data_IF_930107600699
#
_entry.id   IF_930107600699
#
_cell.length_a   1.000
_cell.length_b   1.000
_cell.length_c   1.000
_cell.angle_alpha   90.00
_cell.angle_beta   90.00
_cell.angle_gamma   90.00
#
_symmetry.space_group_name_H-M   'P 1'
#
loop_
_entity.id
_entity.type
_entity.pdbx_description
1 polymer ?
#
# COMPACT_ATOMS: atom_id res chain seq x y z
N UNK A 1 3.39 4.58 23.87
CA UNK A 1 1.95 4.34 23.28
C UNK A 1 2.42 2.77 23.71
N UNK A 2 1.15 1.23 24.15
CA UNK A 2 1.53 -0.11 23.48
C UNK A 2 0.81 -0.14 22.22
N UNK A 3 1.42 -1.82 22.44
CA UNK A 3 1.05 -1.90 20.43
C UNK A 3 -0.34 -2.28 20.29
N UNK A 4 -1.51 -2.50 21.30
CA UNK A 4 -3.28 -2.39 21.25
C UNK A 4 -3.57 -1.36 20.64
N UNK A 5 -2.76 -0.21 21.13
CA UNK A 5 -3.15 1.49 21.20
C UNK A 5 -3.02 2.04 19.66
N UNK A 6 -1.43 1.31 18.99
CA UNK A 6 -0.98 1.32 17.84
C UNK A 6 -1.52 0.39 16.45
N UNK A 7 -2.03 -0.45 16.70
CA UNK A 7 -3.36 -1.34 16.02
C UNK A 7 -4.83 -0.42 15.57
N UNK A 8 -5.54 0.04 16.94
CA UNK A 8 -6.42 0.82 17.08
C UNK A 8 -6.62 1.73 15.86
N UNK A 9 -5.10 2.31 16.49
CA UNK A 9 -5.18 3.84 15.44
C UNK A 9 -4.91 3.72 14.17
N UNK A 10 -4.66 2.00 13.57
CA UNK A 10 -4.30 1.77 12.28
C UNK A 10 -5.41 1.30 11.87
N UNK A 11 -6.39 1.07 12.87
CA UNK A 11 -7.58 0.28 12.11
C UNK A 11 -8.92 1.68 11.85
N UNK A 12 -8.42 2.50 12.80
CA UNK A 12 -9.42 3.94 12.77
C UNK A 12 -8.82 4.77 11.09
N UNK A 13 -7.61 4.98 10.94
CA UNK A 13 -7.16 5.27 9.28
C UNK A 13 -7.35 4.40 8.40
N UNK A 14 -7.49 3.47 8.64
CA UNK A 14 -7.81 2.14 7.28
C UNK A 14 -9.90 2.67 7.10
N UNK A 15 -10.30 2.51 8.26
CA UNK A 15 -11.83 3.10 8.12
C UNK A 15 -11.94 3.95 7.38
N UNK A 16 -11.26 5.42 7.73
CA UNK A 16 -11.32 6.60 7.20
C UNK A 16 -11.19 6.63 5.88
N UNK A 17 -9.87 5.85 4.81
CA UNK A 17 -9.70 5.56 3.89
C UNK A 17 -10.56 4.38 2.76
N UNK A 18 -11.43 3.77 3.56
CA UNK A 18 -12.31 2.77 2.93
C UNK A 18 -13.57 3.50 2.85
N UNK A 19 -14.23 4.44 4.00
CA UNK A 19 -15.13 4.44 4.17
C UNK A 19 -16.32 3.87 4.59
N UNK A 20 -15.48 2.79 5.54
CA UNK A 20 -16.21 1.72 6.36
C UNK A 20 -15.47 1.55 7.42
N UNK A 21 -15.85 1.26 8.60
CA UNK A 21 -15.55 0.60 9.65
C UNK A 21 -14.72 -0.73 9.71
N UNK A 22 -13.23 -0.57 10.11
CA UNK A 22 -13.12 -1.75 10.26
C UNK A 22 -12.45 -2.66 11.17
N UNK A 23 -13.59 -3.73 11.36
CA UNK A 23 -13.78 -4.30 13.11
C UNK A 23 -12.37 -5.10 13.08
N UNK A 24 -12.56 -6.05 14.37
CA UNK A 24 -12.41 -6.57 14.91
C UNK A 24 -11.75 -8.12 14.32
N UNK A 25 -13.03 -8.18 13.70
CA UNK A 25 -13.39 -9.58 12.51
C UNK A 25 -12.37 -9.69 11.19
N UNK A 26 -11.87 -8.25 10.75
CA UNK A 26 -11.19 -8.27 9.72
C UNK A 26 -9.34 -8.67 10.26
N UNK A 27 -9.48 -7.94 11.23
CA UNK A 27 -7.92 -8.12 11.69
C UNK A 27 -7.91 -9.11 12.00
N UNK A 28 -8.41 -10.11 12.65
CA UNK A 28 -8.83 -11.68 13.05
C UNK A 28 -8.45 -12.18 11.82
N UNK A 29 -8.66 -11.54 10.81
CA UNK A 29 -8.77 -12.76 9.62
C UNK A 29 -7.84 -12.25 8.69
N UNK A 30 -7.63 -11.13 8.91
CA UNK A 30 -5.73 -11.06 8.20
C UNK A 30 -4.54 -11.44 8.90
N UNK A 31 -4.69 -11.71 10.61
CA UNK A 31 -3.57 -12.16 11.08
C UNK A 31 -3.99 -13.67 11.34
N UNK A 32 -4.91 -14.38 11.18
CA UNK A 32 -4.73 -15.66 11.14
C UNK A 32 -4.92 -15.82 12.84
N UNK A 33 -6.35 -15.41 13.27
CA UNK A 33 -5.89 -15.50 14.71
C UNK A 33 -7.74 -14.93 15.42
N UNK A 34 -8.02 -15.52 16.28
CA UNK A 34 -9.63 -15.58 17.16
C UNK A 34 -9.74 -14.00 17.18
N UNK A 35 -10.99 -13.56 16.78
CA UNK A 35 -11.40 -12.43 17.62
C UNK A 35 -11.10 -11.97 19.04
N UNK A 36 -11.64 -12.85 19.64
CA UNK A 36 -11.11 -12.38 20.93
C UNK A 36 -9.36 -12.21 21.16
N UNK A 37 -8.76 -12.95 21.01
CA UNK A 37 -7.35 -12.68 20.62
C UNK A 37 -6.82 -11.07 20.07
N UNK A 38 -7.28 -11.05 18.96
CA UNK A 38 -7.34 -9.15 18.62
C UNK A 38 -7.99 -8.37 19.59
N UNK A 39 -9.43 -8.63 20.51
CA UNK A 39 -9.73 -8.21 21.56
C UNK A 39 -8.76 -7.83 22.87
N UNK A 40 -8.14 -9.19 23.11
CA UNK A 40 -6.93 -9.03 24.27
C UNK A 40 -5.65 -7.95 24.12
N UNK A 41 -5.64 -7.55 22.72
CA UNK A 41 -4.62 -6.94 22.49
C UNK A 41 -5.41 -5.48 22.31
N UNK A 42 -5.99 -5.33 21.87
CA UNK A 42 -6.64 -3.94 21.95
C UNK A 42 -7.15 -3.85 23.29
N UNK A 43 -7.75 -4.16 24.03
CA UNK A 43 -8.10 -4.03 25.39
C UNK A 43 -7.16 -4.23 26.59
N UNK A 44 -5.38 -4.58 25.91
CA UNK A 44 -4.41 -4.65 27.28
C UNK A 44 -4.95 -5.61 28.34
N UNK A 45 -5.87 -6.54 27.47
CA UNK A 45 -6.51 -7.56 29.30
C UNK A 45 -5.44 -8.24 30.38
N UNK A 46 -4.27 -8.22 29.79
CA UNK A 46 -3.50 -8.86 30.45
C UNK A 46 -2.06 -7.87 31.27
N UNK A 47 -2.21 -7.18 31.02
CA UNK A 47 -2.04 -5.87 31.65
C UNK A 47 0.15 -5.54 31.12
N UNK A 48 0.05 -6.04 30.11
CA UNK A 48 1.49 -6.35 29.38
C UNK A 48 0.95 -6.09 28.13
N UNK A 49 2.11 -5.46 27.33
CA UNK A 49 2.38 -5.00 25.77
C UNK A 49 2.29 -6.50 25.01
N UNK A 50 0.92 -7.10 24.74
CA UNK A 50 0.47 -8.25 24.03
C UNK A 50 0.94 -8.00 22.28
N UNK A 51 2.00 -8.49 21.77
CA UNK A 51 2.14 -8.53 20.22
C UNK A 51 1.44 -9.17 19.29
N UNK A 52 1.20 -8.81 18.36
CA UNK A 52 1.08 -10.05 17.07
C UNK A 52 2.48 -10.99 17.04
N UNK A 53 2.56 -12.24 16.71
CA UNK A 53 3.81 -12.91 16.08
C UNK A 53 4.04 -12.01 14.63
N UNK A 54 5.56 -11.85 14.11
CA UNK A 54 5.98 -11.61 13.45
C UNK A 54 5.43 -11.76 12.37
N UNK A 55 4.91 -12.76 11.42
CA UNK A 55 3.83 -13.15 10.47
C UNK A 55 2.68 -12.51 10.44
N UNK A 56 2.08 -12.61 11.58
CA UNK A 56 0.61 -11.97 11.64
C UNK A 56 0.54 -10.77 11.79
N UNK A 57 1.90 -10.29 12.38
CA UNK A 57 1.96 -8.56 12.20
C UNK A 57 2.27 -8.23 11.32
N UNK A 58 3.01 -8.63 10.48
CA UNK A 58 3.42 -8.19 9.08
C UNK A 58 2.14 -8.75 7.92
N UNK A 59 1.63 -9.40 8.22
CA UNK A 59 -0.22 -9.57 7.05
C UNK A 59 -0.81 -8.59 7.91
N UNK A 60 -1.05 -8.09 9.13
CA UNK A 60 -2.14 -7.28 9.74
C UNK A 60 -1.75 -5.92 9.05
N UNK A 61 -0.11 -5.20 9.42
CA UNK A 61 0.46 -3.83 8.58
C UNK A 61 -0.02 -3.60 7.01
N UNK A 62 0.03 -4.95 6.31
CA UNK A 62 0.39 -5.07 5.34
C UNK A 62 -1.63 -4.60 4.37
N UNK A 63 -2.13 -5.26 5.27
CA UNK A 63 -3.50 -5.58 5.10
C UNK A 63 -4.35 -3.76 5.45
N UNK A 64 -3.36 -2.97 7.02
CA UNK A 64 -4.21 -1.55 7.25
C UNK A 64 -2.66 -0.83 6.21
N UNK A 65 -2.41 -0.83 5.82
CA UNK A 65 -1.91 0.03 4.97
C UNK A 65 -0.84 0.75 5.84
N UNK A 66 -0.42 0.77 6.93
CA UNK A 66 0.97 0.94 7.56
C UNK A 66 2.48 0.57 7.74
N UNK A 67 2.99 1.30 7.98
CA UNK A 67 4.74 0.91 8.22
C UNK A 67 4.80 -0.10 9.72
N UNK A 68 4.98 -1.87 9.18
CA UNK A 68 5.32 -2.43 10.08
C UNK A 68 6.06 -2.06 11.38
N UNK A 69 6.98 -1.73 11.19
CA UNK A 69 7.93 -0.99 12.29
C UNK A 69 7.47 -0.29 13.39
N UNK A 70 6.61 0.89 12.44
CA UNK A 70 5.70 2.06 13.51
C UNK A 70 5.17 1.21 13.95
N UNK A 71 4.22 -0.05 13.41
CA UNK A 71 3.29 -0.54 14.31
C UNK A 71 3.80 -1.95 15.29
N UNK A 72 4.80 -2.37 14.92
CA UNK A 72 5.52 -3.09 16.34
C UNK A 72 6.54 -1.89 17.23
N UNK A 73 6.82 -0.84 16.81
CA UNK A 73 7.90 -0.04 17.73
C UNK A 73 7.24 1.10 18.49
N UNK A 74 6.04 1.65 17.24
CA UNK A 74 5.98 3.34 17.57
C UNK A 74 6.81 4.47 17.15
N UNK A 75 7.80 3.50 16.41
CA UNK A 75 9.10 4.43 16.05
C UNK A 75 8.77 4.67 14.34
N UNK A 76 8.82 6.17 13.48
CA UNK A 76 8.87 6.58 12.31
C UNK A 76 7.47 6.70 12.29
N UNK A 77 7.39 6.75 10.83
CA UNK A 77 5.70 7.48 10.37
C UNK A 77 5.04 6.17 10.13
N UNK A 78 3.36 6.66 10.26
CA UNK A 78 2.85 5.53 10.63
C UNK A 78 2.79 4.59 9.20
N UNK A 79 2.53 5.83 8.16
CA UNK A 79 2.10 5.43 6.57
C UNK A 79 3.12 5.04 6.20
N UNK A 80 2.98 3.68 5.60
CA UNK A 80 3.44 2.84 4.59
C UNK A 80 4.16 3.93 3.42
N UNK A 81 5.27 4.28 3.47
CA UNK A 81 6.00 5.05 1.92
C UNK A 81 4.77 4.29 0.96
N UNK A 82 4.40 5.03 0.02
CA UNK A 82 4.60 4.27 -1.03
C UNK A 82 5.50 3.89 -1.79
N UNK A 83 5.12 2.28 -1.92
CA UNK A 83 6.48 1.86 -2.88
C UNK A 83 6.49 2.43 -4.05
N UNK A 84 7.64 3.25 -4.44
CA UNK A 84 8.33 4.02 -5.40
C UNK A 84 8.68 3.13 -6.36
N UNK A 85 7.90 2.19 -6.88
CA UNK A 85 8.62 1.38 -7.93
C UNK A 85 8.97 1.81 -9.54
N UNK A 86 9.16 3.64 -8.88
CA UNK A 86 9.49 4.19 -10.40
C UNK A 86 11.16 3.91 -10.20
N UNK A 87 11.70 3.44 -11.31
CA UNK A 87 13.35 3.23 -11.23
C UNK A 87 13.64 4.77 -11.33
N UNK A 88 14.57 4.29 -9.78
CA UNK A 88 15.77 5.49 -9.26
C UNK A 88 16.35 6.15 -10.15
N UNK A 89 16.72 5.79 -11.31
CA UNK A 89 17.36 6.33 -12.54
C UNK A 89 16.20 6.09 -13.90
N UNK A 90 16.65 6.30 -14.38
CA UNK A 90 15.84 6.83 -15.79
C UNK A 90 16.84 5.82 -16.72
N UNK A 91 16.62 4.79 -17.34
CA UNK A 91 16.67 3.92 -18.79
C UNK A 91 17.31 4.87 -19.81
N UNK A 92 17.93 4.96 -20.33
CA UNK A 92 18.29 5.76 -21.60
C UNK A 92 17.11 5.39 -22.80
N UNK A 93 16.39 4.21 -22.87
CA UNK A 93 14.73 3.99 -23.47
C UNK A 93 14.09 4.82 -22.70
N UNK A 94 13.70 5.10 -21.37
CA UNK A 94 12.64 6.42 -20.71
C UNK A 94 13.16 7.76 -21.27
N UNK A 95 14.37 8.27 -21.52
CA UNK A 95 14.67 9.28 -21.69
C UNK A 95 14.24 9.68 -23.00
N UNK A 96 14.43 8.59 -23.73
CA UNK A 96 14.51 8.42 -25.58
C UNK A 96 12.37 8.73 -25.61
N UNK A 97 12.26 7.97 -24.75
CA UNK A 97 10.16 8.54 -25.10
C UNK A 97 9.98 9.40 -24.54
N UNK A 98 10.58 9.76 -23.46
CA UNK A 98 10.05 11.68 -22.94
C UNK A 98 10.86 12.56 -23.78
N UNK A 99 11.70 12.67 -24.16
CA UNK A 99 12.21 13.15 -26.00
C UNK A 99 11.47 13.31 -26.88
N UNK A 100 10.89 11.85 -27.13
CA UNK A 100 9.83 11.98 -27.89
C UNK A 100 8.33 12.54 -27.66
N UNK A 101 8.27 12.68 -26.59
CA UNK A 101 6.80 13.12 -25.97
C UNK A 101 6.76 14.47 -25.96
N UNK A 102 8.51 15.12 -25.58
CA UNK A 102 8.79 16.95 -25.57
C UNK A 102 8.62 17.36 -26.91
N UNK A 103 8.87 16.80 -27.92
CA UNK A 103 8.77 16.88 -29.20
C UNK A 103 7.14 17.93 -29.97
N UNK A 104 6.35 17.17 -28.94
CA UNK A 104 4.48 17.95 -28.79
C UNK A 104 5.11 19.00 -28.16
N UNK A 105 4.87 20.39 -28.54
CA UNK A 105 4.43 21.30 -28.06
C UNK A 105 3.34 21.57 -26.45
N UNK A 106 4.16 21.99 -24.99
CA UNK A 106 3.50 22.06 -23.79
C UNK A 106 2.54 22.19 -24.14
N UNK A 107 2.02 23.27 -25.02
CA UNK A 107 0.44 23.92 -25.10
C UNK A 107 -0.30 23.40 -25.91
N UNK A 108 -0.17 22.10 -26.62
CA UNK A 108 -0.99 21.24 -27.43
C UNK A 108 -1.07 20.22 -26.70
N UNK A 109 -2.05 20.38 -25.38
CA UNK A 109 -2.58 19.37 -24.45
C UNK A 109 -3.29 17.96 -25.03
N UNK A 110 -4.00 18.80 -26.52
CA UNK A 110 -4.81 17.70 -27.26
C UNK A 110 -3.83 16.53 -27.71
N UNK A 111 -2.75 16.46 -28.25
CA UNK A 111 -2.04 15.96 -29.18
C UNK A 111 -1.24 14.84 -28.22
N UNK A 112 -0.33 15.74 -27.06
CA UNK A 112 0.08 14.82 -25.70
C UNK A 112 -1.01 13.88 -25.26
N UNK A 113 -1.81 14.29 -25.33
CA UNK A 113 -3.38 13.13 -24.34
C UNK A 113 -3.72 12.14 -25.57
N UNK A 114 -3.27 12.38 -26.79
CA UNK A 114 -3.73 10.87 -28.02
C UNK A 114 -1.80 10.06 -28.04
N UNK A 115 -0.76 11.45 -27.54
CA UNK A 115 0.00 10.19 -27.39
C UNK A 115 0.22 9.43 -26.56
N UNK A 116 0.38 9.81 -25.25
CA UNK A 116 0.05 9.09 -24.00
C UNK A 116 -0.97 8.50 -23.92
N UNK A 117 -2.39 8.34 -24.65
CA UNK A 117 -3.37 7.31 -24.65
C UNK A 117 -2.32 6.43 -25.54
N UNK A 118 -2.01 6.65 -26.49
CA UNK A 118 -1.74 5.25 -27.62
C UNK A 118 -0.66 4.69 -26.80
N UNK A 119 0.59 5.33 -26.67
CA UNK A 119 1.50 4.60 -26.01
C UNK A 119 1.05 3.47 -24.71
N UNK A 120 0.13 4.31 -24.15
CA UNK A 120 -0.53 3.71 -22.84
C UNK A 120 -1.57 2.10 -23.22
N UNK A 121 -1.91 2.52 -24.50
CA UNK A 121 -2.61 1.37 -24.89
C UNK A 121 -1.81 0.28 -25.50
N UNK A 122 -0.74 1.02 -26.56
CA UNK A 122 0.43 -0.36 -26.60
C UNK A 122 1.21 -1.14 -25.90
N UNK A 123 1.28 -0.38 -24.63
CA UNK A 123 1.97 -1.57 -23.22
C UNK A 123 0.96 -2.45 -23.07
N UNK A 124 -0.55 -1.83 -22.70
CA UNK A 124 -1.48 -2.50 -22.38
C UNK A 124 -1.40 -3.36 -23.25
N UNK A 125 -2.01 -3.71 -24.63
CA UNK A 125 -1.28 -4.67 -25.51
C UNK A 125 -0.59 -6.28 -25.15
N UNK A 126 0.89 -5.52 -24.82
CA UNK A 126 2.22 -6.27 -24.68
C UNK A 126 2.11 -7.06 -23.66
N UNK A 127 1.61 -6.14 -22.41
CA UNK A 127 1.22 -7.24 -21.09
C UNK A 127 -0.10 -8.00 -21.49
N UNK A 128 -1.09 -7.88 -22.20
CA UNK A 128 -2.05 -8.81 -21.82
C UNK A 128 -1.33 -10.23 -23.15
N UNK A 129 -0.92 -9.66 -23.97
CA UNK A 129 0.11 -11.05 -24.62
C UNK A 129 0.61 -11.84 -23.92
N UNK A 130 1.59 -11.05 -23.18
CA UNK A 130 2.48 -12.08 -21.99
C UNK A 130 1.73 -12.54 -21.45
N UNK A 131 0.78 -12.33 -20.57
CA UNK A 131 0.29 -12.71 -19.95
C UNK A 131 -1.13 -13.86 -20.51
N UNK A 132 -1.43 -13.90 -21.94
CA UNK A 132 -1.91 -14.76 -22.24
C UNK A 132 -1.15 -16.22 -23.14
N UNK A 133 0.11 -16.06 -22.82
CA UNK A 133 0.99 -16.73 -23.36
C UNK A 133 1.93 -17.72 -22.16
N UNK A 134 1.75 -17.46 -20.57
CA UNK A 134 2.13 -17.96 -19.35
C UNK A 134 1.32 -18.93 -19.01
#
# INVERSE_FOLDING_TARGET
>A
MLYGERLLQAMQKRSEALGREIERKDVAAAAGRSVQNIGMILTNAKGRDQKLRTEAHEKVAAYLKVNSRWLLTGEGQMDQPPAINAPTELSPAAVELAVLFDMISQSDKLSRAKAFNAASTAIMQVLQDAAAKS
#
